data_IF_389658475556
#
_entry.id   IF_389658475556
#
_cell.length_a   1.000
_cell.length_b   1.000
_cell.length_c   1.000
_cell.angle_alpha   90.00
_cell.angle_beta   90.00
_cell.angle_gamma   90.00
#
_symmetry.space_group_name_H-M   'P 1'
#
loop_
_entity.id
_entity.type
_entity.pdbx_description
1 polymer ?
#
# COMPACT_ATOMS: atom_id res chain seq x y z
N UNK A 1 15.34 -20.47 -1.78
CA UNK A 1 14.84 -20.64 -0.98
C UNK A 1 16.09 -20.53 0.40
N UNK A 2 15.88 -19.09 1.00
CA UNK A 2 16.80 -18.16 1.60
C UNK A 2 16.79 -17.96 2.78
N UNK A 3 15.17 -18.36 3.39
CA UNK A 3 15.04 -17.37 4.62
C UNK A 3 14.05 -18.94 5.15
N UNK A 4 13.64 -18.73 6.45
CA UNK A 4 13.05 -19.94 7.44
C UNK A 4 11.74 -18.90 7.40
N UNK A 5 10.68 -19.86 7.67
CA UNK A 5 9.31 -19.13 7.85
C UNK A 5 8.89 -20.48 8.34
N UNK A 6 8.02 -20.48 10.15
CA UNK A 6 7.58 -21.37 10.69
C UNK A 6 8.62 -23.01 10.48
N UNK A 7 9.84 -22.65 10.65
CA UNK A 7 10.46 -24.14 10.12
C UNK A 7 10.69 -24.60 8.98
N UNK A 8 9.74 -23.77 7.91
CA UNK A 8 10.34 -24.14 6.89
C UNK A 8 10.94 -22.98 5.63
N UNK A 9 11.75 -23.70 4.84
CA UNK A 9 12.59 -22.61 3.88
C UNK A 9 11.66 -22.37 3.05
N UNK A 10 11.62 -20.79 2.92
CA UNK A 10 10.77 -20.19 2.06
C UNK A 10 11.35 -19.33 1.11
N UNK A 11 11.12 -18.70 0.29
CA UNK A 11 11.42 -17.83 -0.71
C UNK A 11 11.33 -16.29 0.39
N UNK A 12 12.24 -15.85 0.03
CA UNK A 12 12.42 -14.13 1.01
C UNK A 12 11.00 -13.56 0.23
N UNK A 13 10.55 -13.21 -0.96
CA UNK A 13 9.23 -12.52 -1.37
C UNK A 13 8.15 -13.46 -0.71
N UNK A 14 7.81 -14.63 0.02
CA UNK A 14 7.14 -15.11 0.65
C UNK A 14 7.09 -14.55 2.03
N UNK A 15 8.15 -14.31 2.18
CA UNK A 15 8.19 -13.87 3.60
C UNK A 15 7.17 -12.13 4.16
N UNK A 16 7.80 -11.80 2.76
CA UNK A 16 7.86 -10.20 2.78
C UNK A 16 6.20 -10.18 2.84
N UNK A 17 5.56 -10.52 1.35
CA UNK A 17 4.00 -10.93 1.58
C UNK A 17 3.67 -11.51 2.90
N UNK A 18 3.99 -12.09 3.37
CA UNK A 18 3.09 -12.58 4.66
C UNK A 18 3.13 -11.39 5.98
N UNK A 19 4.57 -10.90 5.74
CA UNK A 19 4.80 -10.26 7.20
C UNK A 19 4.21 -8.74 6.64
N UNK A 20 4.39 -8.28 5.71
CA UNK A 20 3.89 -7.12 4.71
C UNK A 20 2.31 -6.57 4.96
N UNK A 21 1.62 -8.12 4.34
CA UNK A 21 -0.12 -8.55 3.99
C UNK A 21 -0.17 -8.46 5.77
N UNK A 22 0.11 -8.80 6.68
CA UNK A 22 0.01 -8.65 7.86
C UNK A 22 -0.87 -7.51 8.87
N UNK A 23 1.12 -6.90 8.60
CA UNK A 23 1.10 -5.57 9.07
C UNK A 23 0.25 -4.34 7.73
N UNK A 24 -0.51 -4.65 6.92
CA UNK A 24 -1.41 -3.81 6.17
C UNK A 24 -2.78 -4.04 6.44
N UNK A 25 -3.15 -5.52 6.82
CA UNK A 25 -4.34 -5.74 7.66
C UNK A 25 -4.68 -5.35 8.97
N UNK A 26 -3.79 -4.65 9.92
CA UNK A 26 -3.85 -3.90 10.98
C UNK A 26 -4.01 -2.61 11.08
N UNK A 27 -3.16 -1.91 9.93
CA UNK A 27 -3.72 -0.84 9.47
C UNK A 27 -5.13 -0.15 9.39
N UNK A 28 -6.12 -1.14 9.99
CA UNK A 28 -8.07 -0.18 9.85
C UNK A 28 -7.67 1.29 10.74
N UNK A 29 -8.05 2.07 9.87
CA UNK A 29 -8.36 3.33 9.89
C UNK A 29 -6.87 4.13 8.93
N UNK A 30 -5.80 3.91 8.86
CA UNK A 30 -5.02 4.56 7.58
C UNK A 30 -5.44 4.34 6.10
N UNK A 31 -5.17 5.31 5.45
CA UNK A 31 -4.86 4.84 3.75
C UNK A 31 -3.43 3.99 3.32
N UNK A 32 -3.80 3.23 3.29
CA UNK A 32 -2.52 2.31 2.61
C UNK A 32 -2.71 2.25 0.97
N UNK A 33 -1.46 2.02 0.88
CA UNK A 33 -1.01 2.10 -0.68
C UNK A 33 0.07 1.11 -1.16
N UNK A 34 0.16 0.61 -2.60
CA UNK A 34 1.36 -0.30 -2.76
C UNK A 34 2.12 -0.07 -4.30
N UNK A 35 3.13 0.02 -3.49
CA UNK A 35 4.15 0.23 -4.73
C UNK A 35 4.79 -0.43 -4.85
N UNK A 36 5.22 -0.92 -6.37
CA UNK A 36 5.93 -2.54 -6.60
C UNK A 36 7.27 -2.00 -7.51
N UNK A 37 8.62 -2.07 -7.23
CA UNK A 37 9.73 -1.59 -8.11
C UNK A 37 10.55 -2.25 -8.34
N UNK A 38 11.33 -2.47 -9.61
CA UNK A 38 12.49 -3.29 -10.19
C UNK A 38 13.40 -2.59 -10.87
N UNK A 39 12.87 -2.60 -12.37
CA UNK A 39 13.69 -1.73 -12.89
C UNK A 39 12.84 -0.66 -13.74
N UNK A 40 11.61 -0.56 -13.29
CA UNK A 40 10.60 0.68 -12.98
C UNK A 40 9.66 0.77 -11.73
N UNK A 41 9.57 1.21 -11.17
CA UNK A 41 8.12 1.47 -10.43
C UNK A 41 6.92 2.07 -10.69
N UNK A 42 6.15 1.24 -10.36
CA UNK A 42 4.76 1.50 -10.70
C UNK A 42 3.61 0.80 -9.10
N UNK A 43 3.10 1.97 -9.46
CA UNK A 43 1.70 1.79 -8.40
C UNK A 43 0.99 0.92 -8.60
N UNK A 44 0.69 -0.20 -8.08
CA UNK A 44 -0.08 -1.44 -8.00
C UNK A 44 -1.27 -1.40 -7.42
N UNK A 45 -1.65 -0.37 -5.81
CA UNK A 45 -2.87 -0.17 -5.62
C UNK A 45 -2.51 1.38 -4.81
N UNK A 46 -3.86 2.56 -5.50
CA UNK A 46 -3.77 4.05 -4.88
C UNK A 46 -4.10 3.64 -3.37
N UNK A 47 -3.94 4.78 -3.02
CA UNK A 47 -4.33 4.49 -1.04
C UNK A 47 -5.82 4.64 -1.36
N UNK A 48 -6.00 3.28 -0.13
CA UNK A 48 -7.23 3.07 -0.23
C UNK A 48 -7.58 2.73 1.52
N UNK A 49 -8.73 2.96 2.01
CA UNK A 49 -8.73 2.49 3.32
C UNK A 49 -9.19 1.01 3.08
N UNK A 50 -9.39 0.43 2.06
CA UNK A 50 -9.29 -1.13 1.54
C UNK A 50 -8.27 -1.96 2.06
N UNK A 51 -7.76 -2.21 3.23
CA UNK A 51 -6.66 -3.00 3.65
C UNK A 51 -6.66 -4.16 3.49
N UNK A 52 -7.45 -4.95 3.20
CA UNK A 52 -7.97 -6.27 2.37
C UNK A 52 -7.74 -6.61 1.10
N UNK A 53 -8.54 -5.31 0.52
CA UNK A 53 -7.51 -6.03 -1.07
C UNK A 53 -6.31 -5.73 -1.53
N UNK A 54 -6.02 -4.34 -0.42
CA UNK A 54 -4.32 -4.21 -0.82
C UNK A 54 -3.46 -5.52 -0.39
N UNK A 55 -3.85 -5.93 0.36
CA UNK A 55 -3.47 -6.81 0.97
C UNK A 55 -3.21 -8.76 -0.04
N UNK A 56 -4.34 -8.90 -0.69
CA UNK A 56 -4.73 -9.29 -1.26
C UNK A 56 -3.62 -9.07 -3.02
N UNK A 57 -3.92 -7.68 -3.42
CA UNK A 57 -2.91 -7.21 -4.37
C UNK A 57 -1.80 -7.61 -3.93
N UNK A 58 -0.99 -7.51 -3.22
CA UNK A 58 0.32 -7.76 -2.38
C UNK A 58 0.60 -9.31 -2.58
N UNK A 59 -0.28 -10.58 -2.12
CA UNK A 59 -0.02 -11.72 -2.50
C UNK A 59 -0.11 -12.51 -3.86
N UNK A 60 -0.73 -11.63 -4.74
CA UNK A 60 -0.72 -11.98 -6.16
C UNK A 60 0.69 -11.53 -6.70
N UNK A 61 1.48 -10.48 -5.99
CA UNK A 61 2.37 -9.86 -6.64
C UNK A 61 3.52 -11.01 -7.07
N UNK A 62 4.12 -10.91 -8.02
CA UNK A 62 5.02 -12.12 -9.18
C UNK A 62 6.68 -11.54 -8.70
N UNK A 63 7.43 -12.05 -8.32
CA UNK A 63 9.01 -11.47 -8.78
C UNK A 63 8.62 -11.42 -10.48
N UNK A 64 9.70 -10.52 -10.76
CA UNK A 64 10.10 -10.21 -11.89
C UNK A 64 9.27 -8.95 -12.54
N UNK A 65 7.37 -9.05 -12.27
CA UNK A 65 7.04 -7.98 -12.56
C UNK A 65 6.92 -6.44 -12.58
N UNK A 66 8.23 -6.27 -12.17
CA UNK A 66 9.05 -5.00 -12.17
C UNK A 66 10.13 -4.84 -12.66
N UNK A 67 10.50 -6.36 -13.35
CA UNK A 67 12.09 -6.14 -13.75
C UNK A 67 12.73 -6.96 -12.83
N UNK A 68 13.86 -6.79 -13.25
CA UNK A 68 15.26 -7.39 -12.01
C UNK A 68 16.03 -6.49 -12.00
N UNK A 69 15.86 -5.17 -12.34
CA UNK A 69 16.96 -4.70 -11.52
C UNK A 69 16.05 -3.47 -10.06
N UNK A 70 16.83 -2.87 -9.71
CA UNK A 70 15.91 -1.60 -8.58
C UNK A 70 16.53 -0.54 -8.81
N UNK A 71 15.11 0.45 -9.07
CA UNK A 71 14.73 1.68 -9.07
C UNK A 71 14.02 2.54 -7.90
N UNK A 72 14.88 3.05 -6.56
CA UNK A 72 14.62 3.16 -5.82
C UNK A 72 14.20 4.37 -5.80
N UNK A 73 15.04 5.70 -6.22
CA UNK A 73 15.03 6.88 -6.75
C UNK A 73 13.32 7.03 -7.69
N UNK A 74 13.42 6.56 -8.39
CA UNK A 74 11.93 6.13 -8.73
C UNK A 74 10.73 5.84 -8.35
N UNK A 75 11.17 4.49 -7.41
CA UNK A 75 10.11 4.51 -6.44
C UNK A 75 9.69 5.48 -5.39
N UNK A 76 10.20 6.28 -4.67
CA UNK A 76 10.12 7.16 -4.04
C UNK A 76 9.43 8.30 -4.45
N UNK A 77 10.21 8.99 -5.84
CA UNK A 77 9.50 9.63 -6.27
C UNK A 77 8.04 9.44 -7.32
N UNK A 78 8.14 8.28 -7.36
CA UNK A 78 6.26 8.23 -7.23
C UNK A 78 5.67 8.21 -6.18
N UNK A 79 6.00 7.55 -5.12
CA UNK A 79 5.64 7.56 -3.99
C UNK A 79 5.47 8.62 -3.08
N UNK A 80 5.88 9.96 -3.53
CA UNK A 80 6.17 11.11 -2.86
C UNK A 80 4.91 11.70 -3.99
N UNK A 81 4.98 11.70 -5.27
CA UNK A 81 3.83 12.03 -6.15
C UNK A 81 2.19 11.61 -6.15
N UNK A 82 2.48 10.63 -5.20
CA UNK A 82 1.07 10.15 -4.86
C UNK A 82 0.48 11.00 -3.38
N UNK A 83 1.55 11.11 -3.08
CA UNK A 83 0.99 11.53 -1.38
C UNK A 83 0.40 12.96 -1.76
N UNK A 84 1.40 13.55 -2.18
CA UNK A 84 1.10 14.80 -2.72
C UNK A 84 -0.21 15.13 -3.53
N UNK A 85 -0.91 14.62 -4.11
CA UNK A 85 -2.38 14.45 -4.45
C UNK A 85 -3.23 14.22 -2.84
N UNK A 86 -2.87 13.54 -2.28
CA UNK A 86 -3.75 13.69 -1.17
C UNK A 86 -3.40 14.58 0.50
N UNK A 87 -4.67 14.58 1.18
CA UNK A 87 -4.56 15.95 1.96
C UNK A 87 -4.22 15.19 3.23
N UNK A 88 -3.45 14.30 3.41
CA UNK A 88 -2.80 14.09 4.82
C UNK A 88 -2.46 14.53 5.84
N UNK A 89 -2.51 14.52 7.20
CA UNK A 89 -1.39 15.38 7.99
C UNK A 89 -0.17 14.44 7.86
N UNK A 90 -0.69 13.64 7.84
CA UNK A 90 1.08 12.04 8.32
C UNK A 90 0.82 11.32 7.31
N UNK A 91 2.41 11.32 6.42
CA UNK A 91 3.03 10.74 5.30
C UNK A 91 4.09 9.44 5.44
N UNK A 92 4.06 8.22 5.34
CA UNK A 92 4.92 7.42 5.91
C UNK A 92 5.47 6.91 4.52
N UNK A 93 6.78 6.57 4.05
CA UNK A 93 7.09 5.86 3.02
C UNK A 93 7.49 4.33 3.90
N UNK A 94 7.26 3.34 3.48
CA UNK A 94 7.70 1.86 4.10
C UNK A 94 8.70 1.71 2.41
N UNK A 95 10.16 1.64 2.78
CA UNK A 95 10.75 0.99 1.35
C UNK A 95 11.65 -0.33 1.98
N UNK A 96 11.22 -1.33 1.70
CA UNK A 96 11.82 -2.74 1.66
C UNK A 96 12.47 -3.50 -0.01
N UNK A 97 13.95 -3.67 0.53
CA UNK A 97 14.53 -4.05 -0.93
C UNK A 97 15.73 -4.92 -0.52
N UNK A 98 16.12 -5.61 -0.81
CA UNK A 98 17.56 -6.78 -0.92
C UNK A 98 18.27 -6.31 -1.71
N UNK A 99 18.47 -5.33 -2.66
CA UNK A 99 19.96 -4.89 -3.41
C UNK A 99 20.25 -3.20 -3.47
N UNK A 100 21.20 -2.63 -4.10
CA UNK A 100 21.13 -1.49 -4.29
C UNK A 100 20.48 -1.15 -5.93
N UNK A 101 20.23 0.62 -5.25
CA UNK A 101 19.59 1.27 -6.67
C UNK A 101 20.59 1.11 -8.08
N UNK A 102 20.01 0.24 -8.84
CA UNK A 102 20.95 -0.53 -10.33
C UNK A 102 20.15 0.46 -11.24
N UNK A 103 19.07 0.72 -11.52
CA UNK A 103 18.54 1.60 -12.59
C UNK A 103 17.39 3.07 -11.85
N UNK A 104 16.97 3.79 -12.90
CA UNK A 104 15.84 4.50 -12.80
C UNK A 104 15.90 5.70 -12.71
N UNK A 105 15.79 6.86 -13.70
CA UNK A 105 16.39 7.87 -13.68
C UNK A 105 16.15 9.00 -12.55
N UNK A 106 15.88 8.88 -11.63
CA UNK A 106 16.00 9.42 -10.25
C UNK A 106 17.21 9.01 -9.57
N UNK A 107 17.86 9.70 -8.95
CA UNK A 107 18.80 8.91 -7.54
C UNK A 107 18.08 8.93 -6.26
N UNK A 108 18.60 7.79 -5.53
CA UNK A 108 17.88 7.76 -4.64
C UNK A 108 17.55 8.92 -3.40
N UNK A 109 19.03 9.56 -3.49
CA UNK A 109 19.62 10.54 -1.71
C UNK A 109 18.41 11.98 -3.15
N UNK A 110 18.25 12.17 -4.55
CA UNK A 110 17.60 13.07 -5.11
C UNK A 110 16.07 12.97 -4.59
N UNK A 111 15.45 11.75 -4.50
CA UNK A 111 14.18 11.16 -4.06
C UNK A 111 14.22 11.64 -3.09
N UNK A 112 14.59 11.45 -1.83
CA UNK A 112 15.18 11.71 -0.30
C UNK A 112 14.93 13.23 -0.27
N UNK A 113 15.68 13.70 -1.07
CA UNK A 113 15.77 15.14 -0.87
C UNK A 113 14.11 15.87 -1.44
N UNK A 114 13.37 15.50 -2.13
CA UNK A 114 12.02 15.90 -2.71
C UNK A 114 11.15 15.16 -1.60
N UNK A 115 11.61 13.67 -0.89
CA UNK A 115 10.36 13.65 0.20
C UNK A 115 10.29 14.25 1.39
N UNK A 116 11.47 14.97 1.74
CA UNK A 116 11.97 16.15 3.07
C UNK A 116 11.20 17.24 2.57
N UNK A 117 11.20 17.66 1.44
CA UNK A 117 10.10 18.87 1.12
C UNK A 117 8.77 18.92 1.09
N UNK A 118 8.23 17.40 0.48
CA UNK A 118 6.77 17.14 0.96
C UNK A 118 6.01 16.54 2.19
N UNK A 119 7.43 16.30 2.88
CA UNK A 119 7.08 16.00 4.81
C UNK A 119 6.86 14.46 4.83
N UNK A 120 7.42 13.94 3.82
CA UNK A 120 7.23 12.25 3.85
C UNK A 120 8.19 11.62 4.44
N UNK A 121 7.78 10.90 5.89
CA UNK A 121 8.90 10.55 6.61
C UNK A 121 9.26 8.77 5.86
N UNK A 122 10.74 8.75 5.62
CA UNK A 122 11.16 7.38 4.57
C UNK A 122 11.37 6.64 5.77
N UNK A 123 10.74 5.53 6.31
CA UNK A 123 11.74 4.40 6.64
C UNK A 123 12.34 3.32 6.19
N UNK A 124 13.07 2.60 6.03
CA UNK A 124 14.09 2.01 5.13
C UNK A 124 14.45 0.64 5.52
N UNK A 125 13.74 -0.71 4.52
CA UNK A 125 14.02 -1.83 5.61
C UNK A 125 14.93 -2.77 4.26
N UNK A 126 16.38 -3.10 5.05
CA UNK A 126 17.10 -3.94 4.20
C UNK A 126 16.89 -5.27 4.52
N UNK A 127 16.59 -6.64 3.59
CA UNK A 127 15.91 -7.74 3.44
C UNK A 127 17.56 -9.03 2.62
N UNK A 128 17.90 -9.34 3.78
CA UNK A 128 19.28 -9.99 3.44
C UNK A 128 19.72 -11.02 4.53
N UNK A 129 19.90 -12.19 4.46
CA UNK A 129 21.03 -12.61 5.45
C UNK A 129 22.82 -13.01 5.44
N UNK A 130 23.16 -12.93 6.52
CA UNK A 130 24.50 -12.55 6.42
C UNK A 130 25.26 -13.37 5.85
N UNK A 131 26.71 -13.36 5.61
CA UNK A 131 27.30 -14.41 4.89
C UNK A 131 27.22 -15.71 5.77
N UNK A 132 27.31 -16.53 5.05
CA UNK A 132 27.37 -17.94 5.28
C UNK A 132 28.44 -18.85 4.95
N UNK A 133 28.78 -19.29 5.47
CA UNK A 133 30.34 -20.35 5.05
C UNK A 133 29.33 -21.78 4.36
N UNK A 134 29.36 -21.56 3.11
CA UNK A 134 29.16 -22.60 2.56
C UNK A 134 30.23 -23.74 2.14
N UNK A 135 29.96 -25.30 2.85
CA UNK A 135 30.65 -26.35 2.77
C UNK A 135 30.40 -26.94 1.37
N UNK A 136 31.34 -26.65 0.13
CA UNK A 136 31.24 -27.26 -1.01
C UNK A 136 32.35 -28.49 -0.95
N UNK A 137 32.48 -29.55 -2.17
CA UNK A 137 33.01 -30.67 -2.56
C UNK A 137 34.50 -30.39 -2.41
N UNK A 138 35.41 -29.50 -2.49
CA UNK A 138 36.25 -28.21 -2.54
C UNK A 138 36.62 -27.12 -1.44
N UNK A 139 35.96 -27.55 -0.62
CA UNK A 139 36.34 -26.76 0.55
C UNK A 139 35.03 -25.62 1.22
N UNK A 140 35.30 -24.77 2.02
CA UNK A 140 34.41 -24.12 2.61
C UNK A 140 34.31 -22.69 1.85
N UNK A 141 33.10 -21.92 0.90
CA UNK A 141 33.59 -20.88 0.71
C UNK A 141 32.85 -19.78 1.50
N UNK A 142 32.99 -18.64 1.54
CA UNK A 142 31.57 -17.81 2.20
C UNK A 142 30.97 -17.42 1.34
N UNK A 143 29.75 -17.14 1.51
CA UNK A 143 29.27 -16.58 0.32
C UNK A 143 27.93 -15.43 1.12
N UNK A 144 27.60 -14.48 0.35
CA UNK A 144 27.76 -13.17 0.69
C UNK A 144 26.07 -12.88 -0.06
N UNK A 145 25.00 -13.45 0.89
CA UNK A 145 23.79 -13.11 -0.05
C UNK A 145 23.18 -11.65 -0.18
N UNK A 146 23.62 -11.15 0.51
CA UNK A 146 23.34 -10.00 0.90
C UNK A 146 24.44 -8.80 0.12
N UNK A 147 25.44 -9.08 -0.49
CA UNK A 147 26.81 -8.52 -1.02
C UNK A 147 26.06 -6.92 -1.96
N UNK A 148 25.13 -7.02 -2.72
CA UNK A 148 24.60 -5.93 -3.30
C UNK A 148 23.72 -4.96 -2.63
N UNK A 149 23.57 -5.24 -1.37
CA UNK A 149 22.55 -4.14 -0.58
C UNK A 149 23.43 -3.09 -0.27
N UNK A 150 23.16 -1.96 -0.39
CA UNK A 150 23.84 -0.66 -0.09
C UNK A 150 22.93 -0.25 1.27
N UNK A 151 23.41 -0.87 2.42
CA UNK A 151 23.14 0.03 3.19
C UNK A 151 23.23 1.28 3.62
N UNK A 152 24.05 1.87 3.13
CA UNK A 152 25.05 3.26 3.32
C UNK A 152 23.81 4.21 2.93
N UNK A 153 23.65 3.95 1.66
CA UNK A 153 22.59 4.49 0.78
C UNK A 153 21.16 4.58 1.74
N UNK A 154 20.84 3.75 1.91
CA UNK A 154 19.61 3.16 3.06
C UNK A 154 19.07 4.18 4.22
N UNK A 155 20.57 3.84 4.91
CA UNK A 155 20.27 4.89 6.34
C UNK A 155 20.55 5.98 5.84
N UNK A 156 21.04 6.61 4.81
CA UNK A 156 21.19 8.14 4.32
C UNK A 156 19.94 8.33 4.44
N UNK A 157 18.92 7.78 3.25
CA UNK A 157 17.31 7.95 3.07
C UNK A 157 16.88 8.19 4.46
N UNK A 158 16.64 7.37 5.14
CA UNK A 158 15.99 7.02 6.37
C UNK A 158 16.15 8.13 7.15
N UNK A 159 17.86 8.65 7.39
CA UNK A 159 17.92 9.71 8.63
C UNK A 159 17.70 11.05 8.25
N UNK A 160 17.59 11.38 6.75
CA UNK A 160 17.58 12.44 6.37
C UNK A 160 16.27 12.43 6.06
N UNK A 161 15.02 11.99 6.06
CA UNK A 161 13.68 11.93 5.94
C UNK A 161 13.61 12.01 7.26
N UNK A 162 13.86 11.74 8.65
CA UNK A 162 13.19 11.93 9.94
C UNK A 162 12.69 10.30 10.23
N UNK A 163 12.92 9.23 9.19
CA UNK A 163 12.99 7.81 9.51
C UNK A 163 13.88 6.51 10.18
N UNK A 164 13.85 5.82 10.28
CA UNK A 164 14.65 4.94 10.93
C UNK A 164 15.21 4.01 9.67
N UNK A 165 16.17 3.40 9.63
CA UNK A 165 16.80 2.24 8.62
C UNK A 165 16.49 0.70 9.66
N UNK A 166 16.24 -0.39 9.13
CA UNK A 166 16.44 -1.58 9.65
C UNK A 166 16.85 -2.56 8.76
N UNK A 167 17.26 -3.84 9.00
CA UNK A 167 18.00 -5.02 8.85
C UNK A 167 17.34 -6.26 8.76
N UNK A 168 16.54 -6.97 8.43
CA UNK A 168 15.60 -7.91 8.26
C UNK A 168 16.81 -9.19 7.92
N UNK A 169 17.34 -10.01 8.57
CA UNK A 169 17.96 -10.93 8.20
C UNK A 169 16.70 -12.33 8.01
N UNK A 170 15.64 -12.64 8.73
CA UNK A 170 14.90 -13.66 8.99
C UNK A 170 13.74 -13.05 9.08
N UNK A 171 12.70 -14.08 9.03
CA UNK A 171 10.81 -13.46 9.19
C UNK A 171 10.94 -13.24 10.48
N UNK A 172 11.71 -13.38 11.62
CA UNK A 172 10.68 -13.11 13.05
C UNK A 172 11.58 -11.81 12.78
N UNK A 173 12.92 -11.36 12.63
CA UNK A 173 13.39 -9.70 12.54
C UNK A 173 12.35 -8.63 11.79
N UNK A 174 12.13 -9.33 10.68
CA UNK A 174 10.98 -8.85 9.37
C UNK A 174 10.20 -8.04 10.53
N UNK A 175 9.26 -9.42 11.36
CA UNK A 175 7.49 -9.19 11.77
C UNK A 175 7.81 -8.08 13.02
N UNK A 176 9.28 -8.51 13.75
CA UNK A 176 9.48 -7.26 15.01
C UNK A 176 9.82 -5.72 14.05
N UNK A 177 10.27 -5.33 13.11
CA UNK A 177 10.40 -4.61 12.58
C UNK A 177 9.31 -3.53 12.37
N UNK A 178 7.87 -4.92 11.95
CA UNK A 178 6.47 -3.89 11.50
C UNK A 178 5.93 -4.03 12.99
N UNK A 179 6.51 -4.61 13.46
CA UNK A 179 6.07 -4.16 15.12
C UNK A 179 6.56 -2.89 15.68
N UNK A 180 7.76 -2.77 15.65
CA UNK A 180 8.11 -1.08 15.87
C UNK A 180 7.93 -0.31 15.12
N UNK A 181 7.38 -0.14 14.00
CA UNK A 181 6.35 0.77 12.84
C UNK A 181 5.07 1.11 13.53
N UNK A 182 4.59 -0.01 13.97
CA UNK A 182 3.33 0.33 14.61
C UNK A 182 3.55 1.52 16.13
N UNK A 183 4.24 0.92 16.46
CA UNK A 183 4.45 1.95 18.02
C UNK A 183 4.88 3.48 17.42
N UNK A 184 5.89 3.14 16.51
CA UNK A 184 6.37 4.71 15.97
C UNK A 184 5.22 5.83 15.15
N UNK A 185 4.87 4.85 14.40
CA UNK A 185 3.22 5.54 14.02
C UNK A 185 2.37 5.00 13.90
N UNK A 186 1.53 5.01 15.48
CA UNK A 186 0.62 4.64 15.68
C UNK A 186 -0.79 5.45 14.56
N UNK A 187 -1.82 4.50 14.40
CA UNK A 187 -2.63 4.64 14.38
C UNK A 187 -3.82 5.83 14.40
N UNK A 188 -3.85 6.86 13.84
CA UNK A 188 -5.25 7.50 14.63
C UNK A 188 -6.62 7.13 14.82
N UNK A 189 -6.97 6.83 15.93
CA UNK A 189 -7.51 6.19 16.62
C UNK A 189 -9.18 6.38 15.69
N UNK A 190 -9.78 5.25 15.47
CA UNK A 190 -10.82 5.37 14.74
C UNK A 190 -11.85 6.66 15.14
N UNK A 191 -11.72 7.66 14.26
CA UNK A 191 -12.87 8.86 13.97
C UNK A 191 -12.96 7.92 12.72
N UNK A 192 -14.07 7.12 12.58
CA UNK A 192 -15.24 6.55 11.41
C UNK A 192 -14.92 7.77 11.06
N UNK A 193 -14.54 8.20 9.61
CA UNK A 193 -14.56 8.91 8.81
C UNK A 193 -16.41 8.60 8.10
N UNK A 194 -16.97 9.45 8.90
CA UNK A 194 -18.62 9.52 9.02
C UNK A 194 -18.48 10.31 7.89
N UNK A 195 -18.40 9.27 6.34
CA UNK A 195 -18.92 10.06 5.31
C UNK A 195 -20.30 10.24 5.35
N UNK A 196 -20.27 11.44 5.11
CA UNK A 196 -21.73 11.89 5.35
C UNK A 196 -22.79 11.42 3.97
N UNK A 197 -23.40 10.65 3.92
CA UNK A 197 -24.08 10.33 3.13
C UNK A 197 -25.07 10.96 2.95
N UNK A 198 -25.41 11.64 1.96
CA UNK A 198 -26.39 12.91 1.72
C UNK A 198 -27.60 11.83 0.96
N UNK A 199 -28.32 11.73 2.02
CA UNK A 199 -29.62 10.94 1.48
C UNK A 199 -30.45 11.49 0.37
N UNK A 200 -29.94 11.88 -0.36
CA UNK A 200 -31.13 13.06 -1.67
C UNK A 200 -32.32 11.71 -2.24
N UNK A 201 -32.69 10.91 -1.89
CA UNK A 201 -33.56 9.52 -2.38
C UNK A 201 -34.97 10.48 -2.04
N UNK A 202 -35.06 11.30 -0.96
CA UNK A 202 -36.34 11.97 -0.76
C UNK A 202 -36.77 12.89 -1.41
N UNK A 203 -35.99 12.99 -2.40
CA UNK A 203 -36.41 14.41 -3.53
C UNK A 203 -36.68 13.05 -4.58
N UNK A 204 -36.72 12.82 -5.09
CA UNK A 204 -37.20 11.45 -6.06
C UNK A 204 -38.27 10.82 -5.65
N UNK A 205 -38.98 10.51 -4.30
CA UNK A 205 -39.47 9.72 -4.04
C UNK A 205 -40.93 11.19 -3.28
N UNK A 206 -40.61 12.35 -2.96
CA UNK A 206 -41.65 12.92 -2.92
C UNK A 206 -42.11 13.26 -4.15
N UNK A 207 -41.15 13.54 -5.04
CA UNK A 207 -41.91 14.04 -6.47
C UNK A 207 -42.68 12.76 -6.92
N UNK A 208 -42.09 11.22 -6.78
CA UNK A 208 -43.15 10.30 -7.13
C UNK A 208 -44.14 10.29 -6.33
N UNK A 209 -44.68 10.57 -5.16
CA UNK A 209 -45.53 10.71 -4.34
C UNK A 209 -46.45 11.69 -4.34
N UNK A 210 -46.15 13.00 -4.57
CA UNK A 210 -47.32 14.02 -5.35
C UNK A 210 -47.83 13.56 -6.77
N UNK A 211 -47.05 12.59 -7.76
CA UNK A 211 -47.64 12.94 -8.90
C UNK A 211 -48.36 11.69 -8.71
N UNK A 212 -48.42 10.37 -7.77
CA UNK A 212 -49.62 9.35 -7.65
C UNK A 212 -50.45 10.07 -6.70
N UNK A 213 -50.50 10.88 -6.16
CA UNK A 213 -51.73 11.48 -5.40
C UNK A 213 -52.33 12.97 -6.32
N UNK A 214 -51.78 13.51 -7.43
CA UNK A 214 -52.27 14.33 -8.37
C UNK A 214 -53.19 12.57 -9.42
N UNK A 215 -53.01 12.12 -9.70
CA UNK A 215 -53.11 11.20 -10.40
C UNK A 215 -54.52 10.59 -9.62
N UNK A 216 -54.32 10.38 -8.51
CA UNK A 216 -55.80 9.77 -7.74
C UNK A 216 -56.68 10.61 -7.46
N UNK A 217 -56.23 11.78 -7.31
CA UNK A 217 -57.10 13.18 -7.43
C UNK A 217 -58.02 13.66 -8.71
N UNK A 218 -57.25 12.86 -9.71
CA UNK A 218 -57.75 13.09 -10.97
C UNK A 218 -58.38 11.82 -11.54
N UNK A 219 -58.69 11.14 -10.56
CA UNK A 219 -59.16 9.50 -10.32
C UNK A 219 -60.32 9.52 -10.47
N UNK A 220 -60.49 10.28 -9.08
CA UNK A 220 -61.52 9.98 -8.03
C UNK A 220 -62.34 11.40 -8.54
N UNK A 221 -62.30 12.18 -9.00
CA UNK A 221 -63.05 13.02 -9.76
C UNK A 221 -64.23 12.59 -10.42
N UNK A 222 -65.37 12.53 -9.97
CA UNK A 222 -66.52 11.85 -10.61
C UNK A 222 -67.49 12.46 -11.82
N UNK A 223 -67.17 12.17 -12.84
CA UNK A 223 -68.09 12.39 -13.78
C UNK A 223 -67.65 13.10 -15.13
N UNK A 224 -67.17 11.79 -16.21
CA UNK A 224 -67.72 12.26 -17.56
C UNK A 224 -67.66 10.78 -18.52
N UNK A 225 -68.03 9.30 -17.69
CA UNK A 225 -68.41 8.51 -18.60
C UNK A 225 -69.69 8.88 -19.26
N UNK A 226 -70.03 9.18 -20.37
CA UNK A 226 -71.16 9.78 -20.92
C UNK A 226 -71.16 8.21 -21.88
N UNK A 227 -72.72 7.73 -21.49
CA UNK A 227 -73.31 6.90 -22.09
C UNK A 227 -73.34 6.85 -23.53
N UNK A 228 -73.08 6.22 -24.73
CA UNK A 228 -73.24 5.91 -26.25
C UNK A 228 -74.20 5.10 -26.48
N UNK A 229 -75.40 5.39 -26.75
CA UNK A 229 -76.22 4.15 -26.89
C UNK A 229 -76.56 3.48 -28.00
N UNK A 230 -76.60 2.62 -28.16
CA UNK A 230 -76.78 1.71 -29.83
C UNK A 230 -77.76 2.62 -30.42
N UNK A 231 -77.55 2.69 -32.04
CA UNK A 231 -78.44 2.18 -33.35
C UNK A 231 -77.36 1.77 -34.69
#
# INVERSE_FOLDING_TARGET
QDMVLEGRPVNRLAVVKKVAGEFIQRRRGDRVGLVLFGSRAYLQTPLTFDTETTSILLDESEIGLAGRETAIGDAIGLAVKRLREDAASERVLILLTDGANTSGEVEPMQAAEFAVREGLKIYTVGVGADEMLVQDFFGSRLVNPSADLDEDTLKAIAERTGGAYFRARDAEALARIYEQLDELEPVESDQEAIRPVDELFHWPLSAAFVLVLAAALFAMRPGMRGVRATA
#
